data_IF_102831900021
#
_entry.id   IF_102831900021
#
_cell.length_a   1.000
_cell.length_b   1.000
_cell.length_c   1.000
_cell.angle_alpha   90.00
_cell.angle_beta   90.00
_cell.angle_gamma   90.00
#
_symmetry.space_group_name_H-M   'P 1'
#
loop_
_entity.id
_entity.type
_entity.pdbx_description
1 polymer ?
#
# COMPACT_ATOMS: atom_id res chain seq x y z
N UNK A 1 -19.00 -34.26 9.10
CA UNK A 1 -19.46 -32.86 8.53
C UNK A 1 -21.02 -32.36 7.91
N UNK A 2 -20.93 -33.53 7.21
CA UNK A 2 -22.85 -33.22 6.71
C UNK A 2 -23.59 -32.87 7.74
N UNK A 3 -23.86 -33.13 9.27
CA UNK A 3 -24.71 -33.04 10.40
C UNK A 3 -24.58 -31.65 10.40
N UNK A 4 -22.95 -30.75 10.58
CA UNK A 4 -22.93 -29.68 11.00
C UNK A 4 -22.84 -28.81 10.22
N UNK A 5 -22.95 -29.18 8.57
CA UNK A 5 -23.86 -27.73 7.71
C UNK A 5 -24.81 -27.72 7.44
N UNK A 6 -25.88 -28.83 8.20
CA UNK A 6 -27.40 -28.91 7.92
C UNK A 6 -27.46 -27.99 8.81
N UNK A 7 -26.96 -27.88 10.28
CA UNK A 7 -27.22 -27.28 11.40
C UNK A 7 -26.64 -25.54 11.16
N UNK A 8 -25.43 -25.50 10.45
CA UNK A 8 -25.23 -24.38 9.81
C UNK A 8 -26.49 -23.62 9.16
N UNK A 9 -26.31 -24.17 8.29
CA UNK A 9 -27.82 -23.91 6.76
C UNK A 9 -28.96 -23.77 8.04
N UNK A 10 -29.78 -24.44 8.66
CA UNK A 10 -30.56 -24.07 9.42
C UNK A 10 -30.35 -22.76 10.16
N UNK A 11 -29.87 -22.81 10.38
CA UNK A 11 -29.63 -20.96 11.87
C UNK A 11 -29.24 -19.61 10.06
N UNK A 12 -28.37 -19.89 9.26
CA UNK A 12 -29.08 -18.84 8.04
C UNK A 12 -30.66 -18.66 7.41
N UNK A 13 -31.03 -19.66 7.72
CA UNK A 13 -32.40 -20.01 6.72
C UNK A 13 -33.03 -19.06 8.08
N UNK A 14 -33.03 -19.62 9.45
CA UNK A 14 -33.98 -18.74 10.20
C UNK A 14 -33.68 -17.27 10.68
N UNK A 15 -32.13 -16.99 10.35
CA UNK A 15 -31.46 -15.43 9.83
C UNK A 15 -32.01 -14.67 9.11
N UNK A 16 -32.25 -15.22 7.91
CA UNK A 16 -33.06 -14.36 7.06
C UNK A 16 -34.37 -14.42 7.15
N UNK A 17 -35.77 -15.46 7.74
CA UNK A 17 -36.73 -14.87 8.20
C UNK A 17 -36.68 -13.82 9.22
N UNK A 18 -35.67 -14.15 10.13
CA UNK A 18 -35.76 -12.81 11.05
C UNK A 18 -35.45 -11.30 10.26
N UNK A 19 -34.59 -11.11 9.22
CA UNK A 19 -34.46 -10.32 8.80
C UNK A 19 -35.39 -9.62 7.03
N UNK A 20 -36.25 -10.03 7.20
CA UNK A 20 -36.79 -10.09 5.85
C UNK A 20 -37.96 -9.25 6.62
N UNK A 21 -38.78 -9.06 7.85
CA UNK A 21 -39.41 -8.38 7.84
C UNK A 21 -38.86 -6.55 8.04
N UNK A 22 -37.44 -6.77 8.85
CA UNK A 22 -36.92 -5.66 8.63
C UNK A 22 -36.94 -4.91 7.23
N UNK A 23 -36.13 -5.77 6.24
CA UNK A 23 -35.74 -5.44 5.40
C UNK A 23 -36.99 -4.80 4.52
N UNK A 24 -38.31 -5.65 4.35
CA UNK A 24 -38.92 -5.04 3.68
C UNK A 24 -39.72 -3.45 4.16
N UNK A 25 -39.98 -3.57 5.63
CA UNK A 25 -40.10 -2.17 6.05
C UNK A 25 -39.42 -0.97 5.79
N UNK A 26 -37.69 -1.14 5.36
CA UNK A 26 -36.98 -0.46 5.65
C UNK A 26 -36.24 0.36 4.38
N UNK A 27 -36.71 -0.95 3.45
CA UNK A 27 -36.49 -0.52 1.69
C UNK A 27 -37.57 0.38 1.53
N UNK A 28 -38.49 0.39 1.35
CA UNK A 28 -39.56 1.10 1.58
C UNK A 28 -39.18 2.41 1.65
N UNK A 29 -38.41 2.46 3.00
CA UNK A 29 -38.34 4.17 3.13
C UNK A 29 -37.18 4.58 2.50
N UNK A 30 -35.89 3.94 2.67
CA UNK A 30 -34.67 4.16 1.87
C UNK A 30 -33.81 3.48 1.42
N UNK A 31 -32.93 3.04 0.17
CA UNK A 31 -32.15 2.28 0.29
C UNK A 31 -31.36 2.37 1.46
N UNK A 32 -30.02 3.65 1.80
CA UNK A 32 -29.88 4.60 2.57
C UNK A 32 -30.14 3.76 4.06
N UNK A 33 -31.00 4.24 4.45
CA UNK A 33 -31.30 3.26 5.93
C UNK A 33 -31.20 1.32 5.91
N UNK A 34 -31.78 1.30 4.53
CA UNK A 34 -31.98 -0.63 4.32
C UNK A 34 -30.56 -1.25 4.24
N UNK A 35 -29.31 0.03 3.78
CA UNK A 35 -28.20 -0.62 3.68
C UNK A 35 -27.73 -1.83 4.55
N UNK A 36 -27.76 -1.38 5.97
CA UNK A 36 -26.99 -2.12 6.79
C UNK A 36 -27.75 -3.70 6.99
N UNK A 37 -29.30 -3.71 6.58
CA UNK A 37 -29.92 -4.97 6.45
C UNK A 37 -29.79 -5.63 5.42
N UNK A 38 -29.10 -5.25 4.15
CA UNK A 38 -28.23 -5.45 2.56
C UNK A 38 -27.41 -6.28 2.60
N UNK A 39 -26.16 -5.68 3.87
CA UNK A 39 -25.16 -6.07 4.21
C UNK A 39 -25.68 -7.28 5.03
N UNK A 40 -26.37 -7.53 6.08
CA UNK A 40 -26.40 -8.78 6.62
C UNK A 40 -26.56 -10.11 5.57
N UNK A 41 -27.65 -9.67 4.30
CA UNK A 41 -27.96 -10.70 3.97
C UNK A 41 -26.80 -11.05 2.71
N UNK A 42 -26.04 -9.83 2.20
CA UNK A 42 -24.80 -10.26 1.69
C UNK A 42 -23.89 -11.10 2.34
N UNK A 43 -23.84 -11.38 3.74
CA UNK A 43 -22.86 -11.67 4.60
C UNK A 43 -23.85 -13.49 4.70
N UNK A 44 -25.01 -13.33 5.41
CA UNK A 44 -25.74 -14.76 5.20
C UNK A 44 -25.28 -15.37 3.83
N UNK A 45 -25.56 -14.66 2.53
CA UNK A 45 -24.92 -15.37 1.54
C UNK A 45 -23.74 -16.12 1.06
N UNK A 46 -23.30 -14.98 1.71
CA UNK A 46 -21.72 -15.36 1.79
C UNK A 46 -21.36 -16.72 2.47
N UNK A 47 -21.93 -16.35 3.96
CA UNK A 47 -21.65 -17.72 4.21
C UNK A 47 -22.44 -19.51 4.11
N UNK A 48 -23.33 -18.77 3.26
CA UNK A 48 -23.78 -20.55 2.36
C UNK A 48 -22.60 -21.04 1.50
N UNK A 49 -22.11 -19.78 0.53
CA UNK A 49 -21.38 -19.43 -0.62
C UNK A 49 -20.14 -20.56 0.17
N UNK A 50 -19.41 -20.06 1.28
CA UNK A 50 -18.64 -20.67 2.21
C UNK A 50 -18.44 -22.17 2.18
N UNK A 51 -19.80 -22.52 2.56
CA UNK A 51 -20.40 -23.96 3.11
C UNK A 51 -19.81 -24.68 1.71
N UNK A 52 -20.42 -24.03 0.33
CA UNK A 52 -20.67 -24.95 -0.96
C UNK A 52 -18.89 -24.35 -1.03
N UNK A 53 -18.42 -23.82 -1.07
CA UNK A 53 -16.84 -23.73 -1.00
C UNK A 53 -15.77 -25.11 -0.36
N UNK A 54 -16.21 -25.49 1.02
CA UNK A 54 -15.28 -26.12 1.45
C UNK A 54 -15.96 -27.47 1.25
N UNK A 55 -17.22 -27.89 0.49
CA UNK A 55 -17.68 -28.91 -0.26
C UNK A 55 -16.85 -29.62 -1.23
N UNK A 56 -17.01 -27.97 -2.36
CA UNK A 56 -15.95 -27.98 -3.62
C UNK A 56 -14.14 -28.40 -3.38
N UNK A 57 -13.60 -27.70 -2.60
CA UNK A 57 -12.34 -28.03 -1.84
C UNK A 57 -12.06 -29.81 -1.62
N UNK A 58 -12.92 -29.99 -0.95
CA UNK A 58 -13.12 -31.66 -0.49
C UNK A 58 -13.24 -32.57 -1.69
N UNK A 59 -13.88 -32.25 -2.78
CA UNK A 59 -14.05 -32.92 -4.28
C UNK A 59 -12.76 -32.66 -5.08
N UNK A 60 -12.02 -31.42 -4.82
CA UNK A 60 -10.60 -31.17 -5.32
C UNK A 60 -11.12 -30.26 -7.07
N UNK A 61 -11.99 -29.66 -7.09
CA UNK A 61 -13.09 -29.16 -8.10
C UNK A 61 -12.13 -27.29 -7.44
N UNK A 62 -10.96 -27.28 -8.00
CA UNK A 62 -10.24 -26.09 -8.15
C UNK A 62 -10.96 -24.75 -9.15
N UNK A 63 -11.81 -25.24 -10.41
CA UNK A 63 -11.82 -24.20 -11.25
C UNK A 63 -13.33 -23.69 -10.75
N UNK A 64 -14.17 -24.29 -9.74
CA UNK A 64 -15.22 -23.40 -9.15
C UNK A 64 -15.44 -22.86 -8.12
N UNK A 65 -14.02 -23.27 -7.00
CA UNK A 65 -13.74 -22.58 -6.59
C UNK A 65 -12.95 -20.65 -6.66
N UNK A 66 -12.14 -21.12 -7.82
CA UNK A 66 -11.80 -20.38 -8.05
C UNK A 66 -12.88 -18.83 -9.22
N UNK A 67 -13.87 -19.68 -9.44
CA UNK A 67 -15.06 -18.73 -9.99
C UNK A 67 -15.26 -18.33 -9.07
N UNK A 68 -15.88 -18.82 -7.76
CA UNK A 68 -16.49 -18.22 -6.33
C UNK A 68 -15.55 -16.74 -5.82
N UNK A 69 -13.94 -17.14 -6.38
CA UNK A 69 -13.53 -16.16 -5.39
C UNK A 69 -13.83 -14.77 -6.25
N UNK A 70 -14.13 -14.97 -8.00
CA UNK A 70 -13.98 -13.88 -8.85
C UNK A 70 -15.26 -13.42 -8.49
N UNK A 71 -16.00 -14.12 -8.37
CA UNK A 71 -18.03 -13.79 -7.85
C UNK A 71 -17.55 -12.73 -6.48
N UNK A 72 -17.19 -13.30 -5.45
CA UNK A 72 -16.97 -12.43 -4.27
C UNK A 72 -16.22 -11.27 -4.57
N UNK A 73 -14.91 -11.08 -5.34
CA UNK A 73 -14.43 -10.23 -5.45
C UNK A 73 -15.06 -9.05 -6.11
N UNK A 74 -15.68 -9.23 -6.78
CA UNK A 74 -16.75 -8.54 -8.45
C UNK A 74 -17.99 -7.68 -6.61
N UNK A 75 -18.72 -8.51 -6.16
CA UNK A 75 -19.44 -8.31 -5.69
C UNK A 75 -19.30 -7.38 -4.42
N UNK A 76 -18.11 -7.64 -3.78
CA UNK A 76 -17.45 -6.41 -2.77
C UNK A 76 -17.09 -5.56 -2.96
N UNK A 77 -16.61 -5.55 -4.39
CA UNK A 77 -16.23 -4.01 -5.42
C UNK A 77 -17.39 -3.47 -5.65
N UNK A 78 -18.57 -3.78 -5.50
CA UNK A 78 -19.91 -3.16 -6.20
C UNK A 78 -20.33 -2.85 -4.66
N UNK A 79 -20.07 -2.93 -3.54
CA UNK A 79 -20.44 -2.32 -1.90
C UNK A 79 -19.74 -1.26 -1.78
N UNK A 80 -20.67 -0.60 -1.32
CA UNK A 80 -20.20 1.17 -0.94
C UNK A 80 -19.05 0.63 -0.29
N UNK A 81 -18.03 1.74 -0.24
CA UNK A 81 -17.00 2.08 0.11
C UNK A 81 -16.86 1.99 1.58
N UNK A 82 -17.05 1.55 2.56
CA UNK A 82 -17.71 1.52 3.90
C UNK A 82 -16.49 0.63 4.61
N UNK A 83 -16.03 0.83 5.83
CA UNK A 83 -15.58 -0.09 6.39
C UNK A 83 -15.62 -0.79 6.99
N UNK A 84 -16.59 -1.06 7.96
CA UNK A 84 -17.15 -1.99 9.04
C UNK A 84 -17.80 -3.03 7.95
N UNK A 85 -18.54 -2.59 6.77
CA UNK A 85 -19.51 -3.86 5.82
C UNK A 85 -18.54 -4.49 4.76
N UNK A 86 -17.24 -3.88 4.42
CA UNK A 86 -15.72 -4.42 4.17
C UNK A 86 -15.56 -5.59 4.91
N UNK A 87 -14.78 -5.24 6.07
CA UNK A 87 -14.34 -5.66 7.36
C UNK A 87 -15.02 -6.88 7.50
N UNK A 88 -16.69 -6.67 7.66
CA UNK A 88 -17.61 -8.14 8.22
C UNK A 88 -17.81 -8.86 7.09
N UNK A 89 -17.38 -8.53 6.04
CA UNK A 89 -17.37 -9.79 5.02
C UNK A 89 -16.05 -10.36 4.59
N UNK A 90 -15.18 -9.28 4.77
CA UNK A 90 -13.77 -10.04 4.22
C UNK A 90 -13.28 -11.27 5.72
N UNK A 91 -13.80 -10.91 6.89
CA UNK A 91 -13.76 -11.58 8.16
C UNK A 91 -14.46 -13.03 8.19
N UNK A 92 -15.85 -13.36 7.35
CA UNK A 92 -16.17 -14.49 6.41
C UNK A 92 -15.27 -15.47 5.11
N UNK A 93 -14.60 -14.44 4.60
CA UNK A 93 -13.89 -15.06 3.73
C UNK A 93 -12.62 -15.82 4.36
N UNK A 94 -12.00 -15.19 5.44
CA UNK A 94 -10.92 -15.59 5.71
C UNK A 94 -11.09 -17.39 6.46
N UNK A 95 -12.34 -17.59 6.72
CA UNK A 95 -12.87 -18.68 6.64
C UNK A 95 -12.14 -20.11 6.33
N UNK A 96 -12.11 -19.70 5.00
CA UNK A 96 -11.76 -19.93 4.05
C UNK A 96 -10.19 -20.28 2.69
N UNK A 97 -10.37 -18.70 2.38
CA UNK A 97 -9.21 -18.16 2.09
C UNK A 97 -8.41 -17.02 2.94
N UNK A 98 -7.32 -17.72 3.16
CA UNK A 98 -5.95 -16.56 3.61
C UNK A 98 -6.23 -15.81 3.16
N UNK A 99 -5.50 -14.45 3.90
CA UNK A 99 -5.27 -13.34 3.08
C UNK A 99 -3.98 -13.29 2.23
N UNK A 100 -3.42 -14.21 2.65
CA UNK A 100 -2.24 -14.47 1.33
C UNK A 100 -2.62 -14.53 -0.13
N UNK A 101 -3.95 -14.97 -0.11
CA UNK A 101 -4.73 -15.71 -1.67
C UNK A 101 -5.15 -14.62 -2.06
N UNK A 102 -5.68 -13.87 -1.32
CA UNK A 102 -6.50 -12.24 -1.50
C UNK A 102 -5.83 -11.46 -1.38
N UNK A 103 -4.67 -10.70 -1.68
CA UNK A 103 -4.00 -9.92 -1.07
C UNK A 103 -4.80 -8.81 -1.84
N UNK A 104 -4.89 -9.03 -2.87
CA UNK A 104 -5.43 -7.69 -4.06
C UNK A 104 -6.54 -6.99 -2.76
N UNK A 105 -7.31 -7.64 -2.60
CA UNK A 105 -8.58 -7.18 -1.92
C UNK A 105 -8.13 -6.33 -0.43
N UNK A 106 -7.15 -7.78 -0.14
CA UNK A 106 -6.61 -6.75 1.66
C UNK A 106 -6.08 -5.48 1.61
N UNK A 107 -5.08 -5.28 0.51
CA UNK A 107 -4.97 -4.21 0.02
C UNK A 107 -5.58 -3.33 -0.24
N UNK A 108 -6.51 -3.16 -0.84
CA UNK A 108 -7.85 -1.88 -1.52
C UNK A 108 -8.17 -1.81 0.18
N UNK A 109 -8.91 -2.75 0.58
CA UNK A 109 -9.57 -2.54 2.38
C UNK A 109 -8.43 -1.52 3.17
N UNK A 110 -7.19 -2.17 3.22
CA UNK A 110 -6.40 -1.13 3.92
C UNK A 110 -6.00 0.27 3.66
N UNK A 111 -5.91 0.23 2.19
CA UNK A 111 -6.49 2.03 1.52
C UNK A 111 -7.73 2.43 1.91
N UNK A 112 -9.08 1.38 1.85
CA UNK A 112 -9.74 1.91 2.30
C UNK A 112 -10.33 2.45 3.73
N UNK A 113 -9.50 1.69 4.52
CA UNK A 113 -9.24 2.29 6.37
C UNK A 113 -8.60 3.18 6.27
N UNK A 114 -7.26 3.32 5.29
CA UNK A 114 -6.51 4.89 5.61
C UNK A 114 -7.50 5.75 4.73
N UNK A 115 -7.83 5.68 4.30
CA UNK A 115 -9.16 6.99 3.13
C UNK A 115 -9.87 7.59 4.31
N UNK A 116 -10.74 6.21 4.83
CA UNK A 116 -11.40 6.57 6.55
C UNK A 116 -10.94 7.37 7.53
N UNK A 117 -9.73 7.39 7.67
CA UNK A 117 -8.90 7.83 8.42
C UNK A 117 -9.06 7.25 9.95
N UNK A 118 -9.38 5.70 9.52
CA UNK A 118 -9.39 4.25 10.34
C UNK A 118 -7.68 4.02 10.60
N UNK A 119 -6.75 4.53 10.73
CA UNK A 119 -5.06 3.94 10.81
C UNK A 119 -4.86 3.06 11.32
N UNK A 120 -5.67 3.04 12.47
CA UNK A 120 -4.86 2.31 13.54
C UNK A 120 -5.57 0.61 12.77
N UNK A 121 -6.77 0.85 11.91
CA UNK A 121 -7.02 -0.73 11.76
C UNK A 121 -5.89 -0.72 10.60
N UNK A 122 -6.03 0.23 9.87
CA UNK A 122 -4.86 0.23 8.44
C UNK A 122 -3.76 -0.20 8.51
N UNK A 123 -3.05 -0.39 10.29
CA UNK A 123 -1.65 -0.45 10.12
C UNK A 123 -1.63 -2.12 10.98
N UNK A 124 -3.06 -2.18 11.39
CA UNK A 124 -3.21 -3.80 12.00
C UNK A 124 -3.31 -4.47 11.19
N UNK A 125 -4.10 -4.26 9.88
CA UNK A 125 -4.42 -5.12 8.47
C UNK A 125 -3.15 -5.18 7.58
N UNK A 126 -1.85 -4.46 7.73
CA UNK A 126 -0.67 -4.24 6.85
C UNK A 126 -0.10 -5.29 7.21
N UNK A 127 -0.33 -5.17 9.15
CA UNK A 127 0.90 -6.01 10.02
C UNK A 127 0.73 -6.93 9.87
N UNK A 128 -0.38 -7.73 10.03
CA UNK A 128 -1.22 -9.17 9.45
C UNK A 128 -0.68 -9.34 7.93
N UNK A 129 -0.83 -9.02 7.07
CA UNK A 129 -0.07 -9.40 5.88
C UNK A 129 1.34 -9.68 5.97
N UNK A 130 1.95 -8.44 6.34
CA UNK A 130 3.53 -8.69 6.49
C UNK A 130 3.99 -9.77 7.43
N UNK A 131 3.25 -10.17 7.97
CA UNK A 131 3.65 -11.52 9.19
C UNK A 131 4.00 -12.93 8.11
N UNK A 132 4.01 -12.91 6.83
CA UNK A 132 4.49 -13.30 6.08
C UNK A 132 5.85 -13.03 5.95
N UNK A 133 6.95 -13.64 5.70
CA UNK A 133 8.33 -12.87 5.58
C UNK A 133 8.11 -12.64 3.92
N UNK A 134 7.41 -13.79 3.09
CA UNK A 134 7.27 -13.55 1.57
C UNK A 134 6.59 -12.43 1.14
N UNK A 135 5.67 -12.22 1.80
CA UNK A 135 4.70 -11.18 1.54
C UNK A 135 5.32 -9.58 2.03
N UNK A 136 6.18 -9.64 3.05
CA UNK A 136 6.95 -8.22 3.65
C UNK A 136 7.84 -8.08 3.13
N UNK A 137 8.87 -9.14 1.89
CA UNK A 137 9.16 -8.44 0.55
C UNK A 137 8.89 -8.20 -0.92
N UNK A 138 7.22 -8.43 -0.85
CA UNK A 138 6.33 -8.05 -1.93
C UNK A 138 6.61 -6.32 -1.83
N UNK A 139 7.24 -5.85 -3.38
CA UNK A 139 7.33 -4.69 -3.71
C UNK A 139 5.74 -3.67 -3.00
N UNK A 140 4.85 -4.51 -3.78
CA UNK A 140 3.10 -3.71 -3.30
C UNK A 140 2.94 -3.75 -2.02
N UNK A 141 2.90 -5.09 -1.60
CA UNK A 141 2.66 -4.63 -0.05
C UNK A 141 3.67 -4.02 0.55
N UNK A 142 5.24 -3.58 0.57
CA UNK A 142 6.04 -2.59 1.06
C UNK A 142 5.45 -1.28 0.99
N UNK A 143 5.29 -1.04 -0.77
CA UNK A 143 4.83 0.40 -1.21
C UNK A 143 3.37 0.67 -0.25
N UNK A 144 2.08 -0.29 0.37
CA UNK A 144 1.19 0.14 1.07
C UNK A 144 1.70 0.69 2.47
N UNK A 145 2.56 -0.29 2.74
CA UNK A 145 2.87 -0.32 3.94
C UNK A 145 3.95 1.10 4.44
N UNK A 146 4.32 1.46 3.40
CA UNK A 146 4.97 2.64 4.02
C UNK A 146 4.02 3.76 3.73
N UNK A 147 3.22 3.79 2.78
CA UNK A 147 1.57 4.93 2.57
C UNK A 147 1.40 4.91 4.04
N UNK A 148 0.95 3.62 5.07
CA UNK A 148 -0.07 3.69 5.70
C UNK A 148 1.26 4.40 7.13
N UNK A 149 2.53 3.80 7.33
CA UNK A 149 3.37 4.40 8.56
C UNK A 149 3.32 6.22 7.92
N UNK A 150 3.60 6.44 7.11
CA UNK A 150 3.40 8.21 6.89
C UNK A 150 2.46 8.53 7.29
N UNK A 151 1.21 8.10 6.85
CA UNK A 151 -0.19 8.70 7.07
C UNK A 151 -0.10 8.46 8.58
N UNK A 152 0.45 7.56 9.15
CA UNK A 152 0.24 7.33 11.23
C UNK A 152 1.21 8.21 11.96
N UNK A 153 1.94 9.07 10.97
CA UNK A 153 2.84 10.22 11.43
C UNK A 153 4.02 10.14 11.68
N UNK A 154 4.78 8.94 11.15
CA UNK A 154 5.74 8.67 11.48
C UNK A 154 6.40 9.22 9.66
N UNK A 155 6.53 10.18 9.71
CA UNK A 155 6.47 10.59 7.92
C UNK A 155 8.05 10.70 7.81
N UNK A 156 9.18 10.52 8.36
CA UNK A 156 10.67 10.83 8.38
C UNK A 156 11.07 9.26 7.76
N UNK A 157 10.89 8.22 9.06
CA UNK A 157 10.93 6.78 8.85
C UNK A 157 10.08 6.27 7.97
N UNK A 158 8.79 6.83 7.48
CA UNK A 158 8.78 5.72 5.81
C UNK A 158 9.18 6.94 4.74
N UNK A 159 9.83 8.24 4.58
CA UNK A 159 10.30 8.66 3.93
C UNK A 159 12.00 7.83 3.22
N UNK A 160 12.35 7.49 4.65
CA UNK A 160 13.94 6.95 4.74
C UNK A 160 13.92 5.89 3.90
N UNK A 161 12.92 4.60 4.42
CA UNK A 161 12.51 3.80 4.13
C UNK A 161 11.97 3.47 2.19
N UNK A 162 11.11 4.58 2.34
CA UNK A 162 10.72 4.88 0.77
C UNK A 162 11.93 4.68 -0.13
N UNK A 163 13.67 5.71 0.62
CA UNK A 163 14.42 5.76 -0.31
C UNK A 163 15.68 4.66 -0.28
N UNK A 164 15.58 4.26 0.67
CA UNK A 164 15.99 2.60 0.69
C UNK A 164 15.32 1.61 -0.16
N UNK A 165 14.07 1.92 -0.57
CA UNK A 165 13.24 1.14 -0.88
C UNK A 165 13.71 1.23 -2.47
N UNK A 166 13.85 2.58 -2.81
CA UNK A 166 14.30 2.86 -4.01
C UNK A 166 16.07 2.10 -4.41
N UNK A 167 17.13 3.11 -3.65
CA UNK A 167 17.91 2.45 -3.91
C UNK A 167 18.72 0.60 -3.95
N UNK A 168 18.02 -0.09 -3.48
CA UNK A 168 17.89 -1.30 -3.51
C UNK A 168 17.28 -1.87 -4.99
N UNK A 169 16.14 -1.01 -5.31
CA UNK A 169 15.87 -1.28 -6.84
C UNK A 169 16.54 -0.39 -8.16
N UNK A 170 17.57 -0.14 -7.54
CA UNK A 170 18.29 0.85 -8.75
C UNK A 170 17.93 2.02 -9.33
N UNK A 171 16.75 2.43 -8.76
CA UNK A 171 16.08 3.66 -8.92
C UNK A 171 16.54 4.98 -8.12
N UNK A 172 17.45 5.63 -7.89
CA UNK A 172 17.79 6.38 -7.02
C UNK A 172 18.50 7.58 -8.08
N UNK A 173 18.12 8.68 -8.29
CA UNK A 173 18.64 10.11 -9.37
C UNK A 173 19.31 10.76 -8.68
N UNK A 174 20.02 10.65 -7.20
CA UNK A 174 21.45 10.90 -6.90
C UNK A 174 21.48 10.66 -5.50
N UNK A 175 22.82 10.06 -5.08
CA UNK A 175 23.22 9.71 -3.91
C UNK A 175 23.47 10.78 -3.12
N UNK A 176 23.82 11.89 -3.82
CA UNK A 176 24.74 13.14 -2.60
C UNK A 176 23.64 14.00 -2.26
N UNK A 177 22.41 14.30 -2.62
CA UNK A 177 21.31 14.94 -1.81
C UNK A 177 20.52 14.45 -0.89
N UNK A 178 21.04 13.65 0.09
CA UNK A 178 20.58 13.74 1.45
C UNK A 178 20.71 14.87 1.57
N UNK A 179 19.32 15.18 2.00
CA UNK A 179 19.13 16.30 3.09
C UNK A 179 19.61 15.81 4.53
N UNK A 180 20.73 16.69 4.86
CA UNK A 180 20.90 16.24 6.14
C UNK A 180 20.11 17.79 7.06
N UNK A 181 18.84 17.34 6.96
CA UNK A 181 17.60 18.00 8.28
C UNK A 181 18.49 17.50 9.41
N UNK A 182 19.48 18.33 9.72
CA UNK A 182 20.05 17.87 11.09
C UNK A 182 19.42 16.81 12.26
N UNK A 183 20.24 15.54 11.96
CA UNK A 183 19.63 14.88 13.20
C UNK A 183 19.99 15.61 14.40
N UNK A 184 18.76 15.88 15.28
CA UNK A 184 19.34 16.48 17.02
C UNK A 184 19.32 14.95 17.63
N UNK A 185 20.87 14.10 17.22
CA UNK A 185 21.18 13.22 17.94
C UNK A 185 22.40 13.53 18.14
N UNK A 186 23.23 14.05 19.07
CA UNK A 186 24.80 14.20 19.29
C UNK A 186 25.51 13.11 18.54
N UNK A 187 26.05 13.22 17.51
CA UNK A 187 26.97 12.36 17.06
C UNK A 187 28.28 12.14 17.83
N UNK A 188 28.13 11.43 18.59
CA UNK A 188 29.56 11.10 18.84
C UNK A 188 29.12 9.43 19.68
N UNK A 189 30.69 8.70 19.42
CA UNK A 189 31.06 7.18 18.86
C UNK A 189 30.12 6.71 17.84
N UNK A 190 31.51 6.77 16.83
CA UNK A 190 32.18 5.57 16.65
C UNK A 190 33.63 6.23 15.80
N UNK A 191 35.01 5.23 15.74
CA UNK A 191 36.03 5.50 15.62
C UNK A 191 35.95 5.67 13.85
N UNK A 192 36.80 6.53 13.48
CA UNK A 192 37.49 6.23 12.30
C UNK A 192 38.71 5.84 12.36
N UNK A 193 39.57 4.55 11.46
CA UNK A 193 40.60 4.81 11.82
C UNK A 193 41.44 5.33 10.48
N UNK A 194 42.05 6.30 10.41
CA UNK A 194 43.40 6.28 9.77
C UNK A 194 44.18 5.91 9.34
N UNK A 195 44.23 5.31 8.30
CA UNK A 195 45.76 5.03 7.24
C UNK A 195 47.14 4.29 7.79
N UNK A 196 47.52 3.29 7.38
CA UNK A 196 48.71 3.27 6.90
C UNK A 196 48.97 2.51 5.68
N UNK A 197 49.71 3.15 4.51
CA UNK A 197 50.19 2.31 3.26
C UNK A 197 51.40 1.29 3.64
N UNK A 198 51.49 0.48 3.20
CA UNK A 198 52.60 -0.32 2.37
C UNK A 198 52.51 -1.18 1.15
N UNK A 199 52.45 -1.61 0.15
CA UNK A 199 52.81 -2.78 -0.61
C UNK A 199 51.91 -3.34 -1.33
N UNK A 200 51.76 -3.25 -2.80
CA UNK A 200 51.31 -4.24 -3.96
C UNK A 200 52.68 -5.45 -3.89
N UNK A 201 52.74 -6.36 -3.78
CA UNK A 201 52.06 -7.07 -5.38
C UNK A 201 50.77 -8.32 -5.36
N UNK A 202 50.81 -8.25 -6.92
CA UNK A 202 50.37 -9.14 -7.59
C UNK A 202 49.29 -10.62 -7.27
N UNK A 203 48.03 -10.36 -7.59
CA UNK A 203 46.76 -11.58 -7.21
C UNK A 203 46.23 -11.66 -8.41
N UNK A 204 45.55 -12.91 -8.84
CA UNK A 204 44.91 -13.01 -10.23
C UNK A 204 43.47 -12.62 -9.85
N UNK A 205 43.07 -12.09 -10.55
CA UNK A 205 41.66 -11.17 -11.20
C UNK A 205 40.66 -12.99 -11.29
N UNK A 206 39.87 -13.49 -10.28
CA UNK A 206 39.20 -14.28 -10.12
C UNK A 206 37.68 -13.59 -10.74
N UNK A 207 37.42 -13.40 -12.05
CA UNK A 207 35.50 -13.01 -12.02
C UNK A 207 34.83 -13.81 -11.24
N UNK A 208 34.21 -13.38 -10.53
CA UNK A 208 33.42 -13.92 -9.61
C UNK A 208 31.88 -14.19 -10.38
N UNK A 209 32.38 -14.68 -11.10
CA UNK A 209 30.98 -15.01 -12.25
C UNK A 209 29.38 -14.78 -11.14
N UNK A 210 29.00 -13.76 -11.61
CA UNK A 210 27.81 -12.63 -11.06
C UNK A 210 26.41 -14.45 -11.34
N UNK A 211 26.10 -14.58 -10.05
CA UNK A 211 24.91 -15.92 -9.76
C UNK A 211 23.98 -14.81 -10.88
N UNK A 212 23.30 -15.21 -11.29
CA UNK A 212 21.86 -14.87 -11.74
C UNK A 212 21.26 -15.32 -10.96
N UNK A 213 20.56 -14.40 -10.21
CA UNK A 213 19.41 -14.46 -9.05
C UNK A 213 18.58 -13.95 -9.77
N UNK A 214 17.29 -14.23 -10.05
CA UNK A 214 16.28 -14.07 -11.19
C UNK A 214 15.61 -12.52 -10.45
N UNK A 215 16.39 -11.59 -9.98
CA UNK A 215 15.43 -10.26 -9.21
C UNK A 215 14.08 -10.18 -10.03
N UNK A 216 13.26 -10.49 -9.23
CA UNK A 216 11.85 -10.22 -9.57
C UNK A 216 11.73 -8.60 -9.83
N UNK A 217 11.94 -8.09 -10.90
CA UNK A 217 11.46 -6.72 -11.03
C UNK A 217 10.56 -6.03 -10.87
N UNK A 218 10.74 -4.89 -9.86
CA UNK A 218 9.41 -3.97 -9.24
C UNK A 218 8.93 -3.39 -10.90
N UNK A 219 7.45 -3.66 -10.97
CA UNK A 219 7.05 -2.93 -11.55
C UNK A 219 6.93 -1.65 -11.90
N UNK A 220 7.73 -0.97 -12.88
CA UNK A 220 7.94 0.11 -13.37
C UNK A 220 6.87 1.28 -13.08
N UNK A 221 5.66 0.97 -13.00
CA UNK A 221 4.62 1.63 -12.89
C UNK A 221 4.98 2.13 -11.41
N UNK A 222 5.08 1.05 -10.72
CA UNK A 222 4.95 1.79 -9.15
C UNK A 222 6.55 2.15 -8.90
N UNK A 223 7.48 1.74 -9.71
CA UNK A 223 8.72 2.78 -9.07
C UNK A 223 8.13 4.47 -9.44
N UNK A 224 7.66 4.17 -10.85
CA UNK A 224 7.43 5.83 -10.83
C UNK A 224 6.32 6.42 -9.63
N UNK A 225 5.55 5.50 -9.38
CA UNK A 225 4.36 6.16 -8.31
C UNK A 225 5.12 6.31 -7.01
N UNK A 226 6.14 5.71 -6.24
CA UNK A 226 7.22 5.43 -5.39
C UNK A 226 8.10 6.85 -5.89
N UNK A 227 8.65 7.06 -6.90
CA UNK A 227 9.23 8.49 -7.06
C UNK A 227 8.27 10.07 -6.99
N UNK A 228 7.13 9.56 -7.59
CA UNK A 228 6.37 11.15 -7.30
C UNK A 228 5.87 11.24 -5.86
N UNK A 229 6.01 10.00 -5.17
CA UNK A 229 5.73 10.39 -3.64
C UNK A 229 6.62 10.42 -2.79
N UNK A 230 8.29 10.50 -3.18
CA UNK A 230 9.12 10.58 -2.70
C UNK A 230 9.62 12.06 -2.64
N UNK A 231 9.28 12.65 -4.15
CA UNK A 231 9.50 14.08 -4.22
C UNK A 231 7.98 14.65 -3.13
N UNK A 232 7.05 14.54 -3.28
CA UNK A 232 6.06 15.36 -2.46
C UNK A 232 6.30 14.98 -1.50
N UNK A 233 6.31 14.03 -0.77
CA UNK A 233 6.85 13.86 0.79
C UNK A 233 8.22 14.73 1.24
N UNK A 234 9.11 14.31 0.45
CA UNK A 234 10.41 15.32 0.87
C UNK A 234 9.48 16.99 0.51
N UNK A 235 9.10 17.46 -0.40
CA UNK A 235 8.09 18.57 -0.26
C UNK A 235 7.48 19.40 1.06
N UNK A 236 6.47 18.12 1.32
CA UNK A 236 5.44 18.42 2.49
C UNK A 236 6.67 18.20 3.77
N UNK A 237 7.72 17.69 3.84
CA UNK A 237 8.35 17.21 4.84
C UNK A 237 9.52 18.41 5.25
N UNK A 238 9.51 19.73 3.88
CA UNK A 238 10.36 20.35 4.22
C UNK A 238 9.26 21.91 4.37
N UNK A 239 8.41 21.81 3.99
CA UNK A 239 7.64 22.90 4.05
C UNK A 239 7.33 22.77 6.10
N UNK A 240 7.20 21.62 6.15
CA UNK A 240 6.56 21.74 8.09
C UNK A 240 7.52 21.63 8.11
N UNK A 241 9.16 21.24 8.25
CA UNK A 241 10.19 21.80 9.48
C UNK A 241 10.94 23.05 9.07
N UNK A 242 10.73 23.66 7.47
CA UNK A 242 11.28 25.19 8.00
C UNK A 242 10.49 26.24 8.05
N UNK A 243 9.38 25.53 8.02
CA UNK A 243 8.03 26.66 8.17
C UNK A 243 8.15 27.98 6.97
N UNK A 244 8.62 27.59 5.92
CA UNK A 244 8.90 28.28 4.53
C UNK A 244 7.93 27.81 3.65
N UNK A 245 8.68 28.48 2.64
CA UNK A 245 8.30 27.66 0.97
C UNK A 245 9.17 26.68 0.82
N UNK A 246 9.37 25.84 0.48
CA UNK A 246 10.15 25.07 -0.30
C UNK A 246 10.71 25.48 -1.07
N UNK A 247 10.67 26.62 -2.19
CA UNK A 247 11.05 27.43 -2.95
C UNK A 247 12.64 28.17 -2.74
N UNK A 248 12.54 28.26 -1.50
CA UNK A 248 13.73 28.97 -0.53
C UNK A 248 15.28 28.11 -0.36
N UNK A 249 14.46 27.53 -0.43
CA UNK A 249 16.07 26.33 -0.70
C UNK A 249 16.21 25.98 -1.51
N UNK A 250 17.05 26.05 -2.28
CA UNK A 250 17.25 25.56 -3.79
C UNK A 250 17.75 24.04 -4.18
N UNK A 251 18.35 23.54 -2.85
CA UNK A 251 18.98 22.02 -2.82
C UNK A 251 17.12 21.50 -2.37
N UNK A 252 16.52 21.79 -1.71
CA UNK A 252 15.38 21.05 -1.59
C UNK A 252 14.40 21.41 -3.00
N UNK A 253 14.40 22.27 -3.92
CA UNK A 253 13.84 22.47 -5.23
C UNK A 253 14.34 21.59 -5.92
N UNK A 254 15.61 21.33 -6.19
CA UNK A 254 16.66 20.87 -7.23
C UNK A 254 16.41 18.87 -6.51
N UNK A 255 16.04 18.70 -5.89
CA UNK A 255 15.63 17.41 -4.57
C UNK A 255 14.12 16.90 -5.26
N UNK A 256 13.36 17.81 -5.42
CA UNK A 256 11.76 17.95 -5.37
C UNK A 256 11.33 17.53 -6.63
N UNK A 257 12.02 18.18 -7.65
CA UNK A 257 12.06 18.40 -9.08
C UNK A 257 12.88 17.11 -9.92
N UNK A 258 13.84 16.46 -9.28
CA UNK A 258 14.44 15.39 -9.78
C UNK A 258 13.70 14.30 -9.68
N UNK A 259 12.95 14.12 -8.54
CA UNK A 259 11.91 13.17 -8.17
C UNK A 259 10.86 13.12 -9.13
N UNK A 260 10.60 14.44 -9.38
CA UNK A 260 9.18 14.21 -9.96
C UNK A 260 9.55 14.14 -11.68
N UNK A 261 10.75 14.48 -12.20
CA UNK A 261 11.44 14.07 -13.18
C UNK A 261 11.75 12.68 -13.89
N UNK A 262 11.87 12.00 -12.80
CA UNK A 262 12.04 10.82 -13.23
C UNK A 262 11.15 9.78 -12.55
N UNK A 263 10.21 10.32 -11.58
CA UNK A 263 8.93 9.54 -12.22
C UNK A 263 7.98 9.67 -13.62
N UNK A 264 8.44 10.92 -14.56
CA UNK A 264 8.06 11.13 -15.36
C UNK A 264 8.72 9.98 -16.56
N UNK A 265 9.84 10.09 -16.59
CA UNK A 265 11.11 9.03 -17.24
C UNK A 265 10.55 7.81 -17.36
N UNK A 266 10.04 7.29 -16.32
CA UNK A 266 10.13 6.04 -15.78
C UNK A 266 7.91 5.48 -16.59
N UNK A 267 7.27 6.34 -16.19
CA UNK A 267 6.08 6.50 -16.79
C UNK A 267 5.46 7.24 -17.12
N UNK A 268 5.88 7.96 -18.62
CA UNK A 268 5.40 8.88 -19.57
C UNK A 268 4.04 9.09 -19.70
N UNK A 269 3.09 8.35 -19.45
CA UNK A 269 1.37 8.17 -19.18
C UNK A 269 1.11 8.79 -17.95
N UNK A 270 1.50 8.73 -17.09
CA UNK A 270 0.99 9.08 -15.71
C UNK A 270 1.52 10.39 -15.38
N UNK A 271 0.17 11.08 -15.58
CA UNK A 271 -0.64 12.34 -15.90
C UNK A 271 -0.28 13.25 -14.70
N UNK A 272 -0.40 11.93 -13.14
CA UNK A 272 -0.17 12.57 -11.63
C UNK A 272 1.18 13.08 -11.59
N UNK A 273 2.47 12.17 -12.33
CA UNK A 273 3.46 13.24 -12.00
C UNK A 273 3.78 14.09 -13.05
N UNK A 274 3.29 13.85 -14.20
CA UNK A 274 3.23 15.22 -15.23
C UNK A 274 2.77 16.16 -14.26
N UNK A 275 1.55 16.37 -14.01
CA UNK A 275 1.12 17.70 -13.19
C UNK A 275 1.79 17.62 -11.94
N UNK A 276 2.41 16.98 -11.12
CA UNK A 276 3.41 17.32 -10.10
C UNK A 276 4.38 17.96 -10.73
N UNK A 277 5.01 17.74 -11.54
CA UNK A 277 6.38 18.21 -12.08
C UNK A 277 6.10 19.71 -12.80
N UNK A 278 4.90 20.38 -13.30
CA UNK A 278 4.46 21.14 -13.88
C UNK A 278 4.36 22.05 -13.02
N UNK A 279 3.17 21.92 -12.26
CA UNK A 279 2.78 22.46 -11.07
C UNK A 279 3.89 23.15 -10.08
N UNK A 280 4.82 22.22 -10.11
CA UNK A 280 6.27 22.44 -9.29
C UNK A 280 7.37 23.77 -10.42
N UNK A 281 7.53 23.27 -11.31
CA UNK A 281 8.26 24.19 -12.31
C UNK A 281 7.47 25.77 -11.84
N UNK A 282 5.92 25.57 -12.22
CA UNK A 282 5.25 26.66 -12.32
C UNK A 282 5.12 27.32 -11.40
N UNK A 283 5.28 27.12 -10.07
CA UNK A 283 5.25 28.14 -8.91
C UNK A 283 7.02 28.21 -8.69
N UNK A 284 7.91 27.55 -9.03
CA UNK A 284 9.10 28.11 -9.11
C UNK A 284 9.61 29.27 -9.63
N UNK A 285 8.75 29.23 -10.89
CA UNK A 285 9.01 30.20 -11.73
C UNK A 285 8.26 31.92 -11.12
N UNK A 286 7.38 31.39 -11.04
CA UNK A 286 6.15 32.52 -10.12
C UNK A 286 6.68 32.80 -8.85
N UNK A 287 7.15 31.97 -8.05
CA UNK A 287 8.34 32.62 -6.62
C UNK A 287 9.28 33.43 -6.76
N UNK A 288 10.29 33.29 -7.77
CA UNK A 288 11.28 33.95 -8.29
C UNK A 288 11.21 35.41 -8.80
N UNK A 289 10.01 35.10 -9.93
CA UNK A 289 9.15 36.94 -10.56
C UNK A 289 8.80 37.47 -9.13
N UNK A 290 8.16 36.88 -7.97
CA UNK A 290 7.79 37.92 -6.95
C UNK A 290 9.12 37.99 -6.13
N UNK A 291 10.19 37.68 -5.87
CA UNK A 291 11.65 37.77 -5.12
C UNK A 291 11.57 39.19 -6.21
N UNK A 292 11.81 39.41 -7.29
CA UNK A 292 12.25 40.48 -7.94
C UNK A 292 11.21 41.79 -8.29
N UNK A 293 9.91 41.57 -7.87
CA UNK A 293 9.35 42.77 -7.98
C UNK A 293 9.38 43.72 -6.45
#
# INVERSE_FOLDING_TARGET
>A
MLFLHAKSLHQIYRSRDSLDGELTALIGESYTRAYRCLIKVEQLTELEEIIKYKQLEDTGDSQSCSLMRDMWTRRLLGCRPDVEAWRSILELRTLVVPPREDLTTWLKFTALCRKSGRLSLATKTIDMLRADSTLKRDPVVTWEYLKNLYANGSRWEARDMLQSFLQQHGAVVNPDLIIDVGTGVPSAVLPSPRSRRIGSPGGRRRRRAASSFSQSQVPIELLSKCHLKMGLWTKELAEDYLQTSFFEDEGVLENVLGWFESAIKLNPKYYKAWNAWALANYNAVTYIENQHR
#
